data_IF_675396588623
#
_entry.id   IF_675396588623
#
_cell.length_a   1.000
_cell.length_b   1.000
_cell.length_c   1.000
_cell.angle_alpha   90.00
_cell.angle_beta   90.00
_cell.angle_gamma   90.00
#
_symmetry.space_group_name_H-M   'P 1'
#
loop_
_entity.id
_entity.type
_entity.pdbx_description
1 polymer ?
#
# COMPACT_ATOMS: atom_id res chain seq x y z
N UNK A 1 10.42 -19.20 5.50
CA UNK A 1 11.04 -17.73 5.30
C UNK A 1 10.74 -16.44 4.18
N UNK A 2 10.77 -16.92 2.96
CA UNK A 2 10.56 -16.82 1.71
C UNK A 2 8.82 -16.22 1.69
N UNK A 3 8.14 -17.42 2.05
CA UNK A 3 6.44 -16.88 2.46
C UNK A 3 6.00 -15.94 3.43
N UNK A 4 6.85 -15.63 4.42
CA UNK A 4 6.78 -14.98 5.47
C UNK A 4 7.64 -13.30 4.63
N UNK A 5 8.54 -13.25 4.17
CA UNK A 5 8.61 -12.15 3.47
C UNK A 5 7.83 -11.66 2.63
N UNK A 6 7.49 -12.20 1.51
CA UNK A 6 6.22 -12.07 0.25
C UNK A 6 5.11 -11.93 1.25
N UNK A 7 4.88 -12.46 2.34
CA UNK A 7 3.16 -12.00 3.20
C UNK A 7 3.53 -10.67 3.28
N UNK A 8 4.58 -10.03 4.27
CA UNK A 8 5.05 -8.85 4.29
C UNK A 8 4.89 -7.88 3.61
N UNK A 9 5.25 -7.93 2.74
CA UNK A 9 5.19 -7.17 1.39
C UNK A 9 3.98 -6.90 1.03
N UNK A 10 3.12 -7.99 0.95
CA UNK A 10 2.10 -7.89 -0.28
C UNK A 10 0.99 -7.20 1.36
N UNK A 11 1.08 -6.98 2.55
CA UNK A 11 0.33 -5.80 3.52
C UNK A 11 1.55 -4.66 3.40
N UNK A 12 2.28 -4.53 3.03
CA UNK A 12 3.00 -2.98 3.06
C UNK A 12 2.67 -2.58 1.73
N UNK A 13 2.47 -3.29 0.39
CA UNK A 13 1.46 -3.13 -0.87
C UNK A 13 0.51 -2.45 -0.96
N UNK A 14 -0.55 -3.03 0.07
CA UNK A 14 -2.40 -2.73 0.43
C UNK A 14 -2.09 -1.22 1.66
N UNK A 15 -0.92 -1.21 2.41
CA UNK A 15 -1.10 -0.28 2.85
C UNK A 15 -0.43 0.66 2.34
N UNK A 16 -0.14 0.94 1.22
CA UNK A 16 1.16 2.39 0.55
C UNK A 16 -0.33 2.36 -0.65
N UNK A 17 -0.76 1.64 -1.17
CA UNK A 17 -2.41 1.98 -1.68
C UNK A 17 -3.21 2.59 -1.14
N UNK A 18 -3.50 2.22 0.05
CA UNK A 18 -4.86 2.73 0.47
C UNK A 18 -4.44 4.60 0.95
N UNK A 19 -3.03 4.40 1.14
CA UNK A 19 -2.26 5.78 2.32
C UNK A 19 -2.54 6.84 0.68
N UNK A 20 -1.72 6.15 -0.06
CA UNK A 20 -1.77 6.85 -1.65
C UNK A 20 -3.16 7.45 -1.99
N UNK A 21 -4.50 6.43 -2.07
CA UNK A 21 -5.17 7.11 -3.07
C UNK A 21 -6.29 7.32 -1.81
N UNK A 22 -5.52 8.13 -0.35
CA UNK A 22 -6.73 8.19 0.50
C UNK A 22 -8.12 7.34 0.78
N UNK A 23 -8.00 6.16 0.86
CA UNK A 23 -8.93 4.99 0.99
C UNK A 23 -8.66 4.62 2.29
N UNK A 24 -7.39 4.92 3.08
CA UNK A 24 -6.94 4.41 4.87
C UNK A 24 -8.24 4.63 5.34
N UNK A 25 -8.85 4.01 6.58
CA UNK A 25 -9.92 4.02 7.29
C UNK A 25 -9.55 4.21 8.91
N UNK A 26 -10.26 4.90 9.61
CA UNK A 26 -9.92 4.65 10.64
C UNK A 26 -9.94 3.48 11.51
N UNK A 27 -10.69 2.08 10.76
CA UNK A 27 -10.96 1.03 11.05
C UNK A 27 -9.58 0.37 10.83
N UNK A 28 -9.11 0.74 9.95
CA UNK A 28 -7.09 -0.57 9.84
C UNK A 28 -6.68 1.03 10.57
N UNK A 29 -6.19 2.05 10.75
CA UNK A 29 -5.13 2.62 11.38
C UNK A 29 -5.45 3.02 12.56
N UNK A 30 -6.63 2.82 13.55
CA UNK A 30 -7.13 2.72 14.70
C UNK A 30 -6.01 4.33 15.25
N UNK A 31 -5.58 4.73 16.51
CA UNK A 31 -5.12 5.56 17.44
C UNK A 31 -4.09 6.04 16.05
N UNK A 32 -3.45 5.09 15.22
CA UNK A 32 -2.62 5.70 14.27
C UNK A 32 -3.14 6.11 13.10
N UNK A 33 -4.53 6.58 12.85
CA UNK A 33 -5.00 6.95 11.53
C UNK A 33 -3.93 8.40 11.04
N UNK A 34 -3.73 8.29 9.78
CA UNK A 34 -3.27 9.80 9.46
C UNK A 34 -3.88 10.05 7.96
N UNK A 35 -4.41 11.28 7.62
CA UNK A 35 -4.63 11.53 6.57
C UNK A 35 -3.65 12.07 6.40
N UNK A 36 -2.86 12.44 4.84
CA UNK A 36 -2.01 13.05 4.23
C UNK A 36 -2.93 14.19 3.90
N UNK A 37 -2.58 15.87 4.28
CA UNK A 37 -3.41 16.91 3.63
C UNK A 37 -3.21 16.97 1.61
N UNK A 38 -3.72 16.10 0.94
CA UNK A 38 -3.48 15.76 -0.30
C UNK A 38 -4.69 16.43 -1.06
N UNK A 39 -4.32 16.98 -2.32
CA UNK A 39 -5.56 18.13 -2.84
C UNK A 39 -6.46 16.64 -3.80
N UNK A 40 -7.48 16.49 -3.48
CA UNK A 40 -8.53 15.24 -3.90
C UNK A 40 -7.95 15.23 -5.51
N UNK A 41 -8.07 13.97 -5.71
CA UNK A 41 -7.68 14.22 -7.40
C UNK A 41 -7.50 12.44 -7.59
N UNK A 42 -7.66 11.80 -8.77
CA UNK A 42 -7.48 10.29 -9.30
C UNK A 42 -5.77 10.05 -9.15
N UNK A 43 -5.77 9.50 -7.90
CA UNK A 43 -3.85 8.95 -8.05
C UNK A 43 -4.61 7.56 -8.41
N UNK A 44 -5.13 7.29 -9.43
CA UNK A 44 -5.61 5.60 -9.82
C UNK A 44 -4.22 5.41 -10.76
N UNK A 45 -3.53 6.29 -11.41
CA UNK A 45 -2.00 6.00 -12.05
C UNK A 45 -0.91 5.60 -11.23
N UNK A 46 -1.11 6.22 -10.16
CA UNK A 46 0.37 5.94 -8.93
C UNK A 46 0.10 5.18 -8.21
N UNK A 47 -1.36 4.44 -8.29
CA UNK A 47 -1.92 3.44 -7.11
C UNK A 47 -1.05 2.35 -8.16
N UNK A 48 -1.42 2.19 -9.21
CA UNK A 48 -1.38 1.08 -10.17
C UNK A 48 0.69 0.93 -10.38
N UNK A 49 1.02 2.01 -10.55
CA UNK A 49 2.64 2.08 -10.09
C UNK A 49 3.22 1.67 -9.04
N UNK A 50 3.13 2.37 -7.81
CA UNK A 50 3.47 1.99 -6.58
C UNK A 50 2.82 0.14 -6.16
N UNK A 51 1.93 -0.51 -6.35
CA UNK A 51 1.37 -1.57 -6.53
C UNK A 51 2.43 -2.36 -7.50
N UNK A 52 2.51 -2.04 -8.67
CA UNK A 52 3.71 -2.51 -9.72
C UNK A 52 5.01 -2.56 -8.96
N UNK A 53 5.60 -1.95 -7.94
CA UNK A 53 7.22 -2.08 -7.43
C UNK A 53 7.14 -3.04 -6.41
N UNK A 54 6.18 -3.40 -5.73
CA UNK A 54 5.56 -4.41 -4.62
C UNK A 54 5.61 -5.65 -5.26
N UNK A 55 4.89 -5.55 -6.40
CA UNK A 55 4.72 -6.91 -6.87
C UNK A 55 5.85 -7.38 -7.69
N UNK A 56 6.98 -6.72 -7.89
CA UNK A 56 8.38 -6.87 -8.87
C UNK A 56 9.11 -7.98 -7.56
N UNK A 57 9.15 -7.46 -6.10
CA UNK A 57 9.23 -7.52 -4.65
C UNK A 57 8.96 -9.32 -4.46
N UNK A 58 7.65 -9.09 -4.92
CA UNK A 58 6.88 -10.66 -4.68
C UNK A 58 7.33 -11.22 -5.54
N UNK A 59 7.54 -11.28 -6.92
CA UNK A 59 8.00 -12.03 -7.73
C UNK A 59 9.24 -12.51 -7.46
N UNK A 60 10.25 -11.67 -6.81
CA UNK A 60 11.86 -12.03 -6.60
C UNK A 60 11.85 -12.81 -5.56
N UNK A 61 10.89 -12.66 -4.67
CA UNK A 61 11.22 -13.58 -3.46
C UNK A 61 10.26 -15.18 -3.23
N UNK A 62 9.36 -15.46 -4.77
CA UNK A 62 8.61 -16.55 -4.85
C UNK A 62 9.36 -17.39 -5.81
#
# INVERSE_FOLDING_TARGET
>A
PLQSAARAVAIMKASSTAHIGETNSEALGGSKFRKMETVQGDCSALVAEAASYFDRVISALS
#
